data_IF_782988794558
#
_entry.id   IF_782988794558
#
_cell.length_a   1.000
_cell.length_b   1.000
_cell.length_c   1.000
_cell.angle_alpha   90.00
_cell.angle_beta   90.00
_cell.angle_gamma   90.00
#
_symmetry.space_group_name_H-M   'P 1'
#
loop_
_entity.id
_entity.type
_entity.pdbx_description
1 polymer ?
#
# COMPACT_ATOMS: atom_id res chain seq x y z
N UNK A 1 -71.84 -15.49 -20.09
CA UNK A 1 -71.77 -14.11 -19.73
C UNK A 1 -71.43 -13.70 -18.15
N UNK A 2 -70.32 -12.97 -18.30
CA UNK A 2 -70.15 -12.35 -16.47
C UNK A 2 -69.80 -13.10 -15.73
N UNK A 3 -68.71 -12.74 -15.23
CA UNK A 3 -67.71 -11.75 -14.48
C UNK A 3 -66.42 -12.51 -13.80
N UNK A 4 -64.94 -11.84 -14.18
CA UNK A 4 -64.07 -11.07 -13.47
C UNK A 4 -63.49 -11.84 -12.31
N UNK A 5 -62.41 -12.18 -12.32
CA UNK A 5 -60.99 -11.70 -11.32
C UNK A 5 -61.29 -12.11 -9.92
N UNK A 6 -59.98 -12.97 -9.46
CA UNK A 6 -59.01 -12.15 -8.69
C UNK A 6 -57.59 -13.27 -8.70
N UNK A 7 -56.93 -12.64 -8.69
CA UNK A 7 -55.30 -12.96 -7.91
C UNK A 7 -55.05 -12.90 -6.49
N UNK A 8 -54.15 -14.45 -6.66
CA UNK A 8 -52.94 -13.97 -5.42
C UNK A 8 -52.34 -15.09 -5.46
N UNK A 9 -50.79 -15.54 -5.64
CA UNK A 9 -49.60 -14.61 -5.41
C UNK A 9 -49.67 -14.29 -4.19
N UNK A 10 -49.14 -15.56 -3.39
CA UNK A 10 -48.20 -15.55 -2.22
C UNK A 10 -47.10 -16.12 -2.36
N UNK A 11 -45.91 -14.98 -2.74
CA UNK A 11 -44.53 -15.60 -3.12
C UNK A 11 -44.26 -15.47 -1.77
N UNK A 12 -43.00 -16.17 -1.01
CA UNK A 12 -42.77 -16.39 0.29
C UNK A 12 -41.04 -16.09 -0.54
N UNK A 13 -40.47 -15.35 -0.80
CA UNK A 13 -39.52 -14.96 -1.12
C UNK A 13 -38.55 -14.55 0.31
N UNK A 14 -37.91 -15.25 0.53
CA UNK A 14 -37.02 -14.85 2.09
C UNK A 14 -35.93 -14.21 1.77
N UNK A 15 -35.83 -12.81 1.80
CA UNK A 15 -35.37 -12.20 1.71
C UNK A 15 -33.66 -12.45 2.26
N UNK A 16 -32.50 -12.88 2.47
CA UNK A 16 -31.46 -13.33 2.94
C UNK A 16 -30.84 -11.91 2.87
N UNK A 17 -30.97 -11.30 3.52
CA UNK A 17 -30.12 -9.52 4.07
C UNK A 17 -28.73 -10.50 4.70
N UNK A 18 -28.00 -10.44 3.76
CA UNK A 18 -26.28 -10.83 3.63
C UNK A 18 -26.10 -9.05 4.05
N UNK A 19 -25.96 -8.67 5.54
CA UNK A 19 -25.59 -7.93 5.78
C UNK A 19 -23.63 -7.94 5.28
N UNK A 20 -23.15 -7.43 4.61
CA UNK A 20 -22.24 -7.08 4.04
C UNK A 20 -21.84 -6.42 5.47
N UNK A 21 -21.28 -6.45 6.71
CA UNK A 21 -20.37 -5.63 7.34
C UNK A 21 -19.35 -5.19 6.37
N UNK A 22 -18.90 -3.64 5.94
CA UNK A 22 -17.73 -3.51 5.66
C UNK A 22 -16.98 -3.47 7.04
N UNK A 23 -15.74 -4.34 6.98
CA UNK A 23 -14.78 -4.13 7.99
C UNK A 23 -14.52 -2.54 7.66
N UNK A 24 -14.82 -1.99 8.87
CA UNK A 24 -14.10 -0.70 8.76
C UNK A 24 -12.86 -1.22 9.70
N UNK A 25 -11.95 -0.97 9.16
CA UNK A 25 -10.71 -1.11 9.81
C UNK A 25 -10.03 -0.13 10.81
N UNK A 26 -10.36 -0.70 12.27
CA UNK A 26 -9.97 0.15 13.57
C UNK A 26 -9.09 1.29 14.06
N UNK A 27 -9.20 2.14 13.65
CA UNK A 27 -7.63 3.02 14.41
C UNK A 27 -6.81 2.28 15.29
N UNK A 28 -5.58 1.89 14.75
CA UNK A 28 -4.54 1.04 15.65
C UNK A 28 -3.53 2.00 16.39
N UNK A 29 -3.31 1.66 17.48
CA UNK A 29 -2.07 2.19 18.47
C UNK A 29 -0.54 2.21 17.87
N UNK A 30 0.05 3.89 17.20
CA UNK A 30 1.29 3.44 16.66
C UNK A 30 2.41 2.62 17.49
N UNK A 31 2.81 1.88 16.83
CA UNK A 31 4.15 1.30 17.80
C UNK A 31 5.30 2.12 18.14
N UNK A 32 6.21 1.42 19.09
CA UNK A 32 7.19 2.51 19.43
C UNK A 32 8.29 1.24 20.23
N UNK A 33 9.56 0.69 19.28
CA UNK A 33 10.41 0.05 19.46
C UNK A 33 11.77 0.94 19.41
N UNK A 34 12.05 1.34 20.42
CA UNK A 34 13.46 2.18 19.93
C UNK A 34 15.11 1.25 18.75
N UNK A 35 14.45 0.04 19.33
CA UNK A 35 15.53 -0.70 18.72
C UNK A 35 15.35 -1.03 16.56
N UNK A 36 14.12 -0.78 16.37
CA UNK A 36 13.48 -0.82 15.07
C UNK A 36 14.10 0.68 14.65
N UNK A 37 14.58 0.33 12.93
CA UNK A 37 14.69 2.06 12.27
C UNK A 37 13.54 2.59 11.94
N UNK A 38 12.13 1.64 11.62
CA UNK A 38 10.95 1.77 11.85
C UNK A 38 9.92 2.29 12.87
N UNK A 39 10.85 2.35 14.32
CA UNK A 39 10.04 2.14 15.36
C UNK A 39 8.89 1.28 15.69
N UNK A 40 9.37 0.24 14.77
CA UNK A 40 8.27 -1.05 14.83
C UNK A 40 7.12 -1.31 14.14
N UNK A 41 7.10 -0.31 12.94
CA UNK A 41 5.81 0.29 11.87
C UNK A 41 6.63 -0.76 11.23
N UNK A 42 5.31 -1.77 10.41
CA UNK A 42 5.75 -2.39 9.19
C UNK A 42 4.13 -2.09 8.40
N UNK A 43 5.17 -2.01 6.62
CA UNK A 43 4.25 -1.03 5.95
C UNK A 43 3.72 -2.02 4.69
N UNK A 44 2.91 -2.76 3.98
CA UNK A 44 2.73 -3.00 2.90
C UNK A 44 2.01 -2.15 1.73
N UNK A 45 2.47 -1.95 0.91
CA UNK A 45 2.04 -0.81 -0.74
C UNK A 45 1.94 -1.37 -1.75
N UNK A 46 1.22 -1.05 -2.02
CA UNK A 46 1.00 -1.79 -3.56
C UNK A 46 0.69 -0.53 -4.42
N UNK A 47 1.26 -0.07 -5.01
CA UNK A 47 0.89 1.36 -5.77
C UNK A 47 0.75 1.32 -7.23
N UNK A 48 -0.42 1.70 -8.18
CA UNK A 48 -0.46 1.59 -9.43
C UNK A 48 -0.85 3.08 -9.65
N UNK A 49 -0.33 2.85 -10.79
CA UNK A 49 -0.57 4.14 -12.17
C UNK A 49 -1.36 3.81 -13.30
N UNK A 50 -2.24 3.11 -13.28
CA UNK A 50 -2.91 2.72 -14.13
C UNK A 50 -3.14 3.50 -15.58
N UNK A 51 -2.88 4.29 -15.79
CA UNK A 51 -2.64 5.30 -17.31
C UNK A 51 -1.57 4.83 -17.72
N UNK A 52 -0.23 4.80 -16.96
CA UNK A 52 0.89 4.12 -17.42
C UNK A 52 1.44 3.05 -17.10
N UNK A 53 0.31 2.31 -16.86
CA UNK A 53 0.64 0.59 -16.78
C UNK A 53 2.05 0.65 -15.74
N UNK A 54 2.26 0.74 -14.75
CA UNK A 54 3.18 1.14 -13.42
C UNK A 54 2.72 0.60 -12.60
N UNK A 55 3.34 -0.17 -11.72
CA UNK A 55 2.64 -0.80 -10.38
C UNK A 55 4.14 -1.31 -9.72
N UNK A 56 4.41 -0.65 -8.53
CA UNK A 56 5.02 -1.14 -7.65
C UNK A 56 4.14 -1.78 -6.59
N UNK A 57 5.32 -2.86 -5.77
CA UNK A 57 4.62 -3.16 -4.32
C UNK A 57 6.18 -3.20 -3.76
N UNK A 58 5.67 -3.11 -2.29
CA UNK A 58 6.29 -2.58 -1.25
C UNK A 58 6.38 -3.31 -0.24
N UNK A 59 7.02 -4.08 0.41
CA UNK A 59 6.87 -4.98 2.11
C UNK A 59 8.04 -4.73 2.57
N UNK A 60 7.65 -3.26 3.82
CA UNK A 60 8.80 -3.08 5.22
C UNK A 60 8.13 -4.15 6.13
N UNK A 61 9.00 -4.36 6.90
CA UNK A 61 8.92 -5.23 8.03
C UNK A 61 9.66 -4.42 8.98
N UNK A 62 8.69 -4.57 10.47
CA UNK A 62 8.74 -4.05 11.36
C UNK A 62 10.47 -4.14 12.03
N UNK A 63 11.25 -5.03 11.36
CA UNK A 63 12.78 -4.94 12.02
C UNK A 63 13.89 -4.09 10.76
N UNK A 64 12.73 -3.02 9.56
CA UNK A 64 13.85 -2.28 8.77
C UNK A 64 14.01 -3.13 7.56
N UNK A 65 13.40 -4.54 7.06
CA UNK A 65 13.81 -5.01 6.29
C UNK A 65 13.05 -5.15 4.95
N UNK A 66 13.35 -4.35 3.73
CA UNK A 66 12.14 -4.07 2.75
C UNK A 66 12.47 -4.89 1.73
N UNK A 67 11.35 -5.11 1.00
CA UNK A 67 11.13 -6.13 -0.31
C UNK A 67 10.80 -5.49 -1.39
N UNK A 68 11.01 -5.30 -2.42
CA UNK A 68 10.25 -4.59 -3.98
C UNK A 68 9.90 -5.50 -4.88
N UNK A 69 8.74 -5.12 -5.55
CA UNK A 69 8.93 -5.66 -7.08
C UNK A 69 8.41 -4.49 -8.02
N UNK A 70 8.46 -4.30 -9.32
CA UNK A 70 8.19 -3.40 -10.13
C UNK A 70 7.07 -4.47 -11.00
N UNK A 71 6.53 -3.44 -11.68
CA UNK A 71 5.69 -3.54 -13.01
C UNK A 71 5.05 -4.86 -13.06
N UNK A 72 5.30 -6.06 -13.68
CA UNK A 72 4.39 -7.43 -13.72
C UNK A 72 4.48 -8.13 -12.39
N UNK A 73 5.70 -8.25 -11.64
CA UNK A 73 6.24 -8.78 -10.59
C UNK A 73 5.37 -7.96 -9.25
N UNK A 74 5.09 -6.93 -9.35
CA UNK A 74 4.34 -5.83 -8.39
C UNK A 74 2.61 -5.98 -8.97
N UNK A 75 1.97 -5.98 -10.15
CA UNK A 75 1.26 -6.49 -10.68
C UNK A 75 0.62 -7.35 -9.84
N UNK A 76 1.11 -8.95 -9.64
CA UNK A 76 0.74 -9.90 -8.89
C UNK A 76 1.23 -10.22 -7.20
N UNK A 77 1.43 -8.61 -6.74
CA UNK A 77 1.70 -8.29 -5.19
C UNK A 77 2.33 -9.36 -4.73
N UNK A 78 3.73 -9.37 -5.58
CA UNK A 78 5.20 -10.49 -5.51
C UNK A 78 6.34 -9.20 -5.70
N UNK A 79 7.02 -9.78 -4.34
CA UNK A 79 8.52 -9.32 -4.22
C UNK A 79 9.63 -9.84 -4.75
N UNK A 80 11.06 -9.34 -5.43
CA UNK A 80 11.72 -10.06 -5.95
C UNK A 80 12.90 -9.84 -5.24
N UNK A 81 13.43 -8.40 -4.81
CA UNK A 81 14.44 -8.20 -4.26
C UNK A 81 14.12 -7.92 -2.82
N UNK A 82 15.53 -7.66 -1.87
CA UNK A 82 15.24 -7.44 -0.34
C UNK A 82 15.94 -7.04 -0.37
N UNK A 83 16.31 -5.85 0.75
CA UNK A 83 17.52 -4.92 1.27
C UNK A 83 16.93 -4.52 3.06
N UNK A 84 17.21 -3.34 2.91
CA UNK A 84 16.76 -2.69 4.50
C UNK A 84 17.03 -1.60 3.93
N UNK A 85 16.18 -0.98 5.10
CA UNK A 85 16.28 0.82 4.89
C UNK A 85 16.83 1.33 6.06
N UNK A 86 17.63 2.48 5.88
CA UNK A 86 18.36 3.20 7.14
C UNK A 86 17.55 3.67 7.92
N UNK A 87 17.98 4.40 8.94
CA UNK A 87 17.66 4.63 10.30
C UNK A 87 16.82 6.42 9.68
N UNK A 88 17.47 7.05 9.07
CA UNK A 88 17.13 8.15 8.55
C UNK A 88 15.59 7.68 7.29
N UNK A 89 15.56 6.68 6.57
CA UNK A 89 14.58 6.62 5.65
C UNK A 89 13.35 5.95 6.67
N UNK A 90 13.65 5.03 7.67
CA UNK A 90 12.51 4.90 8.41
C UNK A 90 12.06 5.89 9.57
N UNK A 91 12.73 6.52 10.07
CA UNK A 91 12.44 7.96 10.76
C UNK A 91 11.54 9.09 9.79
N UNK A 92 11.97 9.01 8.46
CA UNK A 92 11.13 9.46 7.77
C UNK A 92 9.86 10.07 6.92
N UNK A 93 9.86 7.41 6.86
CA UNK A 93 8.34 6.85 6.96
C UNK A 93 7.76 7.08 8.08
N UNK A 94 7.83 7.47 8.76
CA UNK A 94 7.37 7.04 10.14
C UNK A 94 6.49 8.33 10.41
N UNK A 95 7.35 9.74 10.18
CA UNK A 95 6.67 10.70 9.76
C UNK A 95 5.98 11.30 9.00
N UNK A 96 5.87 10.67 8.11
CA UNK A 96 4.98 10.63 6.85
C UNK A 96 3.74 9.98 6.58
N UNK A 97 3.71 8.45 7.73
CA UNK A 97 2.76 7.58 8.27
C UNK A 97 1.68 8.76 8.85
N UNK A 98 2.28 9.28 10.54
CA UNK A 98 2.05 10.01 11.53
C UNK A 98 1.26 11.33 10.97
N UNK A 99 2.00 11.75 10.24
CA UNK A 99 1.82 13.19 9.49
C UNK A 99 -0.27 12.73 8.65
N UNK A 100 -0.01 11.60 8.11
CA UNK A 100 -1.38 11.16 7.07
C UNK A 100 -2.21 11.05 8.02
N UNK A 101 -1.89 10.52 9.53
CA UNK A 101 -2.84 10.09 10.32
C UNK A 101 -3.45 8.19 10.14
N UNK A 102 -2.79 7.68 9.23
CA UNK A 102 -3.20 6.39 8.61
C UNK A 102 -3.61 5.48 9.69
N UNK A 103 -2.64 5.54 11.04
CA UNK A 103 -2.95 4.66 11.93
C UNK A 103 -4.05 4.82 12.84
N UNK A 104 -4.26 6.21 12.54
CA UNK A 104 -5.09 6.62 14.17
C UNK A 104 -6.10 7.55 13.38
N UNK A 105 -7.02 7.66 12.21
CA UNK A 105 -7.77 8.61 11.76
C UNK A 105 -8.34 7.27 11.68
N UNK A 106 -9.80 7.41 12.14
CA UNK A 106 -11.51 7.17 11.77
C UNK A 106 -11.50 6.14 10.39
N UNK A 107 -11.01 7.26 9.19
CA UNK A 107 -10.86 6.77 8.05
C UNK A 107 -10.24 7.15 7.51
N UNK A 108 -8.83 6.62 6.94
CA UNK A 108 -7.83 7.28 6.03
C UNK A 108 -8.07 7.01 4.67
N UNK A 109 -9.07 6.15 4.55
CA UNK A 109 -9.28 5.77 3.15
C UNK A 109 -9.66 7.39 2.27
N UNK A 110 -9.61 7.28 1.18
CA UNK A 110 -9.80 8.37 0.40
C UNK A 110 -10.26 8.01 -0.94
N UNK A 111 -10.98 8.54 -1.68
CA UNK A 111 -12.01 8.22 -2.90
C UNK A 111 -12.24 9.30 -4.21
N UNK A 112 -11.16 9.88 -4.52
CA UNK A 112 -11.37 11.16 -5.19
C UNK A 112 -11.21 11.34 -6.45
N UNK A 113 -10.30 9.85 -7.38
CA UNK A 113 -10.38 9.53 -8.75
C UNK A 113 -10.14 8.12 -9.16
N UNK A 114 -10.77 7.49 -10.22
CA UNK A 114 -10.24 6.31 -10.14
C UNK A 114 -8.82 5.72 -9.89
N UNK A 115 -7.61 6.90 -10.77
CA UNK A 115 -6.43 6.22 -10.44
C UNK A 115 -6.00 7.88 -10.03
N UNK A 116 -4.52 7.62 -9.62
CA UNK A 116 -3.56 6.30 -9.15
C UNK A 116 -4.37 5.87 -7.96
N UNK A 117 -4.27 4.42 -7.60
CA UNK A 117 -4.59 3.58 -6.94
C UNK A 117 -3.43 3.17 -5.38
N UNK A 118 -3.75 3.19 -4.43
CA UNK A 118 -2.86 2.60 -3.71
C UNK A 118 -3.35 2.09 -2.39
N UNK A 119 -2.72 0.72 -2.50
CA UNK A 119 -3.75 -0.51 -1.41
C UNK A 119 -2.38 -0.18 0.14
N UNK A 120 -2.93 -0.11 0.47
CA UNK A 120 -1.92 0.13 2.05
C UNK A 120 -1.90 -0.41 3.24
N UNK A 121 -1.39 -1.42 3.95
CA UNK A 121 -1.73 -2.10 5.08
C UNK A 121 -0.07 -1.59 5.75
N UNK A 122 -0.99 -1.06 7.23
CA UNK A 122 0.19 -0.94 8.53
C UNK A 122 -0.21 -1.93 9.35
N UNK A 123 1.10 -2.12 9.92
CA UNK A 123 1.13 -3.13 10.85
C UNK A 123 1.97 -2.36 12.41
N UNK A 124 1.25 -2.61 13.01
CA UNK A 124 2.06 -1.81 14.48
C UNK A 124 1.94 -3.64 15.29
N UNK A 125 2.39 -4.29 16.29
CA UNK A 125 2.81 -4.82 17.06
C UNK A 125 2.01 -6.15 16.21
N UNK A 126 0.75 -6.68 17.16
CA UNK A 126 -0.19 -7.51 16.94
C UNK A 126 -1.01 -7.12 15.94
N UNK A 127 -1.34 -5.64 15.74
CA UNK A 127 -2.59 -5.15 15.15
C UNK A 127 -2.11 -4.55 13.75
N UNK A 128 -3.06 -4.90 13.09
CA UNK A 128 -2.94 -4.44 11.82
C UNK A 128 -4.01 -3.85 10.95
N UNK A 129 -3.86 -2.48 10.26
CA UNK A 129 -5.32 -1.75 9.07
C UNK A 129 -4.80 -1.75 8.27
N UNK A 130 -5.58 -2.25 7.09
CA UNK A 130 -5.77 -1.99 5.73
C UNK A 130 -6.85 -0.66 5.08
N UNK A 131 -6.34 -0.65 4.49
CA UNK A 131 -7.25 0.61 3.51
C UNK A 131 -6.84 0.82 2.38
N UNK A 132 -7.91 1.59 1.48
CA UNK A 132 -7.47 2.20 -0.50
C UNK A 132 -7.38 3.35 -0.17
N UNK A 133 -6.30 4.31 -1.02
CA UNK A 133 -6.64 5.59 -1.81
C UNK A 133 -6.25 5.91 -3.00
N UNK A 134 -7.74 6.02 -3.44
CA UNK A 134 -7.80 6.09 -4.92
C UNK A 134 -7.87 7.75 -4.84
N UNK A 135 -7.44 8.08 -5.86
CA UNK A 135 -6.82 9.46 -6.89
C UNK A 135 -5.25 9.22 -6.22
N UNK A 136 -5.40 11.14 -6.52
CA UNK A 136 -3.96 11.58 -5.87
C UNK A 136 -3.62 11.76 -4.56
N UNK A 137 -2.50 11.38 -3.83
CA UNK A 137 -2.60 11.47 -2.66
C UNK A 137 -0.96 11.94 -2.51
N UNK A 138 -0.52 13.07 -2.05
CA UNK A 138 0.99 13.28 -1.69
C UNK A 138 1.63 12.67 -0.57
N UNK A 139 1.08 12.23 0.80
CA UNK A 139 1.86 11.38 1.06
C UNK A 139 1.83 9.82 0.78
N UNK A 140 1.26 9.50 -0.21
CA UNK A 140 1.28 7.76 -0.95
C UNK A 140 2.74 8.40 -1.57
N UNK A 141 2.78 9.65 -2.32
CA UNK A 141 3.63 10.14 -3.30
C UNK A 141 4.69 9.45 -2.61
N UNK A 142 5.01 10.69 -1.53
CA UNK A 142 6.20 11.03 -0.64
C UNK A 142 6.84 9.15 0.13
N UNK A 143 5.49 8.37 0.61
CA UNK A 143 5.90 7.31 1.24
C UNK A 143 6.23 6.44 -0.04
N UNK A 144 6.26 6.57 -0.87
CA UNK A 144 6.47 5.70 -2.22
C UNK A 144 8.22 6.27 -2.71
N UNK A 145 8.08 7.48 -3.04
CA UNK A 145 9.47 8.32 -2.98
C UNK A 145 10.34 7.51 -1.89
N UNK A 146 10.39 7.56 -1.14
CA UNK A 146 11.27 6.60 -0.05
C UNK A 146 11.24 5.73 -0.07
N UNK A 147 10.81 4.54 -0.25
CA UNK A 147 10.82 3.20 -0.28
C UNK A 147 11.48 2.99 -2.12
N UNK A 148 10.91 3.37 -2.61
CA UNK A 148 12.02 3.53 -4.52
C UNK A 148 13.02 4.05 -4.37
N UNK A 149 13.53 5.05 -3.60
CA UNK A 149 14.79 5.36 -3.53
C UNK A 149 16.07 4.20 -2.41
N UNK A 150 15.55 3.71 -1.60
CA UNK A 150 15.76 2.73 -0.65
C UNK A 150 15.93 1.45 -1.19
N UNK A 151 15.16 1.52 -2.28
CA UNK A 151 14.48 -0.23 -3.57
C UNK A 151 15.62 0.22 -4.50
N UNK A 152 15.80 1.59 -5.03
CA UNK A 152 16.97 1.45 -6.11
C UNK A 152 18.80 1.38 -5.83
N UNK A 153 18.68 0.64 -4.79
CA UNK A 153 20.01 0.67 -3.85
C UNK A 153 20.50 -1.07 -4.55
N UNK A 154 19.38 -1.25 -5.01
CA UNK A 154 19.87 -2.68 -5.82
C UNK A 154 20.60 -2.54 -7.08
N UNK A 155 20.57 -1.17 -7.83
CA UNK A 155 21.26 -1.37 -9.07
C UNK A 155 22.78 -0.37 -8.85
N UNK A 156 22.92 -0.08 -6.99
CA UNK A 156 24.31 0.05 -6.97
C UNK A 156 25.76 -0.70 -7.48
N UNK A 157 25.01 -2.11 -7.04
CA UNK A 157 26.19 -3.34 -7.80
C UNK A 157 26.56 -3.78 -8.92
N UNK A 158 25.26 -2.93 -10.14
CA UNK A 158 25.95 -2.66 -11.39
C UNK A 158 26.38 -1.22 -11.85
N UNK A 159 26.52 0.21 -11.11
CA UNK A 159 26.88 0.80 -11.43
C UNK A 159 28.03 0.30 -11.21
N UNK A 160 28.72 0.18 -10.53
CA UNK A 160 30.18 -0.16 -10.08
C UNK A 160 30.74 -0.50 -10.80
N UNK A 161 30.25 -1.65 -11.83
CA UNK A 161 31.03 -2.44 -12.82
C UNK A 161 30.87 -1.52 -13.94
N UNK A 162 30.30 -0.45 -14.01
CA UNK A 162 30.67 0.24 -15.33
C UNK A 162 31.93 0.73 -15.62
N UNK A 163 32.62 0.57 -16.50
CA UNK A 163 33.68 1.02 -16.80
C UNK A 163 34.11 2.75 -16.62
N UNK A 164 35.15 2.93 -15.87
CA UNK A 164 35.19 4.16 -15.75
C UNK A 164 35.39 4.96 -16.95
N UNK A 165 34.71 5.91 -17.54
CA UNK A 165 34.62 6.73 -18.77
C UNK A 165 36.15 6.92 -19.35
N UNK A 166 36.62 6.20 -19.68
CA UNK A 166 38.16 6.27 -20.00
C UNK A 166 38.04 7.00 -21.64
N UNK A 167 39.33 8.14 -21.65
CA UNK A 167 39.12 8.58 -22.84
C UNK A 167 39.14 8.12 -24.39
N UNK A 168 37.92 8.13 -25.02
CA UNK A 168 37.95 7.74 -26.28
C UNK A 168 38.76 7.79 -27.16
N UNK A 169 40.05 6.84 -27.33
CA UNK A 169 40.79 7.36 -27.85
C UNK A 169 40.67 7.70 -29.56
N UNK A 170 40.77 8.73 -30.00
CA UNK A 170 39.90 8.67 -31.60
C UNK A 170 41.17 8.35 -32.32
#
# INVERSE_FOLDING_TARGET
MKHVARIALCATLAVVSVAFTACESAPIVPPHDESSSTDGLGLRLWYARVDTRQYDYFQLRADGSLSYGGGLTAFNRQAEWTGRITAEEGFRLRKLVDAAKWMTATDPALHTAETPVAEVVLTGGKSERAFTIQGPNEYVLQVVEVLSKAAARRFDRYMQRLPDAGTQTR
#
